data_IF_429553870621
#
_entry.id   IF_429553870621
#
_cell.length_a   1.000
_cell.length_b   1.000
_cell.length_c   1.000
_cell.angle_alpha   90.00
_cell.angle_beta   90.00
_cell.angle_gamma   90.00
#
_symmetry.space_group_name_H-M   'P 1'
#
loop_
_entity.id
_entity.type
_entity.pdbx_description
1 polymer ?
#
# COMPACT_ATOMS: atom_id res chain seq x y z
N UNK A 1 -9.15 -20.26 51.36
CA UNK A 1 -9.05 -18.57 51.56
C UNK A 1 -8.07 -17.73 51.62
N UNK A 2 -8.03 -16.42 51.07
CA UNK A 2 -7.08 -15.31 50.81
C UNK A 2 -5.06 -15.82 50.58
N UNK A 3 -5.22 -15.67 49.13
CA UNK A 3 -4.16 -14.47 48.39
C UNK A 3 -3.02 -13.87 49.68
N UNK A 4 -1.97 -13.79 49.63
CA UNK A 4 -1.06 -13.53 49.56
C UNK A 4 0.06 -12.94 48.58
N UNK A 5 -0.48 -11.76 47.63
CA UNK A 5 -0.09 -11.08 46.69
C UNK A 5 1.64 -10.98 46.61
N UNK A 6 2.72 -11.53 46.34
CA UNK A 6 3.83 -11.14 46.64
C UNK A 6 4.53 -10.66 44.97
N UNK A 7 4.05 -9.69 45.33
CA UNK A 7 4.69 -8.87 43.58
C UNK A 7 6.19 -8.71 43.66
N UNK A 8 6.90 -9.45 42.55
CA UNK A 8 8.16 -9.65 42.00
C UNK A 8 8.00 -9.05 40.65
N UNK A 9 7.83 -8.11 40.19
CA UNK A 9 8.36 -7.28 38.92
C UNK A 9 9.09 -7.78 38.26
N UNK A 10 9.27 -9.31 37.59
CA UNK A 10 10.34 -9.37 36.39
C UNK A 10 10.13 -8.45 35.37
N UNK A 11 10.76 -7.65 35.57
CA UNK A 11 10.79 -6.58 34.10
C UNK A 11 11.58 -7.22 32.77
N UNK A 12 10.43 -7.55 32.42
CA UNK A 12 10.88 -8.53 30.71
C UNK A 12 10.72 -6.97 29.91
N UNK A 13 11.81 -6.36 29.83
CA UNK A 13 12.41 -5.81 28.66
C UNK A 13 12.22 -6.81 27.60
N UNK A 14 11.45 -6.77 27.07
CA UNK A 14 10.78 -7.60 25.53
C UNK A 14 11.38 -6.87 24.61
N UNK A 15 12.82 -7.05 23.79
CA UNK A 15 13.88 -6.74 23.20
C UNK A 15 11.92 -6.42 21.75
N UNK A 16 12.29 -4.90 21.55
CA UNK A 16 11.77 -4.84 19.74
C UNK A 16 12.67 -4.74 19.50
N UNK A 17 12.84 -6.41 19.33
CA UNK A 17 13.58 -6.82 17.68
C UNK A 17 12.70 -6.40 16.60
N UNK A 18 13.00 -4.69 16.39
CA UNK A 18 11.79 -4.73 14.77
C UNK A 18 12.97 -5.26 13.94
N UNK A 19 12.12 -6.55 13.68
CA UNK A 19 12.19 -7.48 12.50
C UNK A 19 11.88 -6.21 11.43
N UNK A 20 12.82 -6.40 10.68
CA UNK A 20 12.99 -5.09 9.34
C UNK A 20 12.26 -6.55 8.69
N UNK A 21 11.18 -6.69 8.39
CA UNK A 21 10.25 -7.18 7.64
C UNK A 21 10.87 -6.21 6.32
N UNK A 22 11.56 -6.17 5.61
CA UNK A 22 11.57 -5.30 3.99
C UNK A 22 10.13 -6.04 3.66
N UNK A 23 9.75 -4.61 3.56
CA UNK A 23 8.13 -4.43 3.01
C UNK A 23 8.51 -5.07 1.45
N UNK A 24 8.11 -5.48 1.23
CA UNK A 24 8.08 -6.07 -0.91
C UNK A 24 6.95 -5.05 -1.12
N UNK A 25 7.77 -3.67 -1.47
CA UNK A 25 6.97 -2.62 -2.39
C UNK A 25 6.37 -3.94 -3.11
N UNK A 26 4.58 -2.88 -3.31
CA UNK A 26 3.81 -3.79 -4.33
C UNK A 26 3.44 -2.69 -5.89
N UNK A 27 3.74 -3.21 -6.74
CA UNK A 27 3.75 -2.65 -7.85
C UNK A 27 2.74 -3.42 -8.47
N UNK A 28 1.72 -2.11 -8.55
CA UNK A 28 0.65 -1.68 -9.83
C UNK A 28 0.51 -1.33 -10.97
N UNK A 29 0.50 -1.69 -12.04
CA UNK A 29 0.15 -1.22 -13.24
C UNK A 29 -1.08 -0.83 -13.76
N UNK A 30 -1.06 0.74 -14.08
CA UNK A 30 -2.05 1.43 -14.63
C UNK A 30 -2.11 1.44 -16.36
N UNK A 31 -3.42 1.44 -16.84
CA UNK A 31 -3.24 1.54 -18.38
C UNK A 31 -4.31 2.36 -18.31
N UNK A 32 -4.18 3.40 -19.74
CA UNK A 32 -5.55 3.91 -19.92
C UNK A 32 -5.93 3.10 -21.77
N UNK A 33 -7.17 2.97 -21.69
CA UNK A 33 -8.09 2.82 -23.17
C UNK A 33 -8.42 3.81 -23.90
N UNK A 34 -8.14 4.33 -25.64
CA UNK A 34 -8.67 5.29 -26.05
C UNK A 34 -9.52 4.07 -26.89
N UNK A 35 -10.80 3.68 -26.15
CA UNK A 35 -12.15 2.96 -27.41
C UNK A 35 -13.58 3.60 -26.48
N UNK A 36 -14.48 4.31 -27.08
CA UNK A 36 -13.95 4.84 -28.21
C UNK A 36 -13.13 6.00 -28.49
N UNK A 37 -12.31 6.15 -29.92
CA UNK A 37 -11.41 6.95 -29.87
C UNK A 37 -11.91 8.63 -29.46
N UNK A 38 -10.52 9.58 -28.94
CA UNK A 38 -10.62 10.50 -28.00
C UNK A 38 -11.63 10.42 -26.68
N UNK A 39 -12.27 8.89 -26.13
CA UNK A 39 -12.66 9.29 -24.57
C UNK A 39 -11.77 8.02 -24.30
N UNK A 40 -10.79 8.45 -23.48
CA UNK A 40 -9.93 7.88 -22.55
C UNK A 40 -10.04 7.64 -21.08
N UNK A 41 -10.16 6.26 -20.79
CA UNK A 41 -10.59 5.91 -19.64
C UNK A 41 -9.59 4.98 -19.17
N UNK A 42 -9.64 4.96 -17.55
CA UNK A 42 -8.49 4.07 -17.47
C UNK A 42 -9.11 2.62 -17.57
N UNK A 43 -8.14 1.53 -17.66
CA UNK A 43 -8.50 0.52 -18.48
C UNK A 43 -9.33 -0.35 -16.94
N UNK A 44 -8.89 -0.22 -15.84
CA UNK A 44 -9.26 -0.45 -14.53
C UNK A 44 -9.99 0.20 -14.25
N UNK A 45 -10.55 0.22 -13.30
CA UNK A 45 -11.69 1.32 -12.06
C UNK A 45 -11.26 0.96 -11.20
N UNK A 46 -10.62 -0.12 -10.50
CA UNK A 46 -10.20 0.49 -9.39
C UNK A 46 -8.66 -0.79 -9.21
N UNK A 47 -7.77 0.17 -8.40
CA UNK A 47 -6.67 -1.07 -7.79
C UNK A 47 -6.68 -1.03 -6.28
N UNK A 48 -6.49 -2.59 -5.58
CA UNK A 48 -6.33 -2.73 -4.23
C UNK A 48 -4.35 -2.43 -3.87
N UNK A 49 -4.18 -2.41 -2.66
CA UNK A 49 -3.15 -2.00 -2.33
C UNK A 49 -3.72 -2.49 -0.54
N UNK A 50 -1.63 -3.07 -0.17
CA UNK A 50 -2.27 -3.16 1.38
C UNK A 50 -1.79 -1.93 1.92
N UNK A 51 -2.23 -1.62 3.33
CA UNK A 51 -1.85 -0.64 4.18
C UNK A 51 -0.39 -0.89 4.60
N UNK A 52 0.51 0.50 4.71
CA UNK A 52 1.99 0.33 5.29
C UNK A 52 2.81 -0.44 4.27
N UNK A 53 2.57 -0.52 3.08
CA UNK A 53 3.99 -1.31 1.84
C UNK A 53 3.70 -0.28 0.65
N UNK A 54 5.03 0.12 0.77
CA UNK A 54 5.21 1.15 -0.33
C UNK A 54 4.65 0.56 -1.97
N UNK A 55 4.22 1.48 -2.62
CA UNK A 55 3.33 1.28 -3.94
C UNK A 55 4.49 1.84 -5.18
N UNK A 56 4.93 1.10 -5.83
CA UNK A 56 5.26 1.25 -7.35
C UNK A 56 3.76 1.53 -8.43
N UNK A 57 3.91 2.38 -8.83
CA UNK A 57 2.41 2.71 -9.72
C UNK A 57 3.32 3.31 -11.11
N UNK A 58 2.99 1.94 -11.87
CA UNK A 58 3.43 1.84 -13.44
C UNK A 58 2.27 2.63 -14.59
N UNK A 59 2.42 3.56 -14.73
CA UNK A 59 1.19 4.04 -15.94
C UNK A 59 1.29 3.72 -17.19
N UNK A 60 0.84 3.18 -18.07
CA UNK A 60 0.88 3.14 -19.78
C UNK A 60 -0.12 3.86 -20.01
N UNK A 61 0.60 5.17 -20.86
CA UNK A 61 -0.42 5.62 -21.44
C UNK A 61 -0.21 5.13 -23.26
N UNK A 62 -1.19 4.73 -24.13
CA UNK A 62 -1.02 4.16 -25.27
C UNK A 62 -0.88 5.42 -26.53
N UNK A 63 -1.59 6.81 -25.75
CA UNK A 63 -1.84 8.11 -26.57
C UNK A 63 -1.01 8.76 -27.16
N UNK A 64 -0.91 9.36 -28.37
CA UNK A 64 0.06 10.39 -28.72
C UNK A 64 0.42 11.27 -27.63
N UNK A 65 -0.70 12.03 -27.00
CA UNK A 65 -0.84 13.37 -26.28
C UNK A 65 -0.56 12.88 -24.99
N UNK A 66 -0.44 13.28 -23.96
CA UNK A 66 0.12 13.58 -22.48
C UNK A 66 -0.84 13.01 -21.39
N UNK A 67 -0.90 12.03 -20.73
CA UNK A 67 -1.75 11.82 -19.89
C UNK A 67 -0.85 11.35 -18.12
N UNK A 68 -1.62 12.22 -17.24
CA UNK A 68 -1.08 11.87 -15.62
C UNK A 68 -2.06 11.07 -14.64
N UNK A 69 -1.42 10.53 -13.83
CA UNK A 69 -2.49 9.29 -12.88
C UNK A 69 -2.23 10.54 -11.59
N UNK A 70 -3.49 11.62 -11.09
CA UNK A 70 -3.66 12.07 -9.90
C UNK A 70 -4.40 11.24 -8.73
N UNK A 71 -3.66 10.86 -7.47
CA UNK A 71 -4.18 10.06 -6.10
C UNK A 71 -4.74 11.68 -5.98
N UNK A 72 -6.30 11.94 -5.47
CA UNK A 72 -6.95 13.20 -5.20
C UNK A 72 -7.20 12.96 -3.82
N UNK A 73 -7.76 11.99 -3.16
CA UNK A 73 -7.79 11.80 -1.99
C UNK A 73 -7.41 10.61 -1.30
N UNK A 74 -6.75 10.68 0.06
CA UNK A 74 -6.59 9.37 1.07
C UNK A 74 -7.23 8.74 1.47
#
# INVERSE_FOLDING_TARGET
MKFICSTLILLSLACIGATEKKNKTQVIKLSAKADPPAQMKFAQSEIKAKAGVPIELIFKNPDLLQHNVLILKP
#
